data_IF_622745322165
#
_entry.id   IF_622745322165
#
_cell.length_a   1.000
_cell.length_b   1.000
_cell.length_c   1.000
_cell.angle_alpha   90.00
_cell.angle_beta   90.00
_cell.angle_gamma   90.00
#
_symmetry.space_group_name_H-M   'P 1'
#
loop_
_entity.id
_entity.type
_entity.pdbx_description
1 polymer ?
#
# COMPACT_ATOMS: atom_id res chain seq x y z
N UNK A 1 -12.40 -2.25 -9.26
CA UNK A 1 -12.43 -1.06 -8.15
C UNK A 1 -11.50 -0.45 -8.16
N UNK A 2 -12.12 1.34 -8.07
CA UNK A 2 -11.02 2.42 -8.23
C UNK A 2 -10.69 2.25 -6.82
N UNK A 3 -8.76 3.08 -7.11
CA UNK A 3 -8.20 2.82 -5.42
C UNK A 3 -9.20 4.07 -4.60
N UNK A 4 -8.96 3.82 -3.50
CA UNK A 4 -9.43 5.41 -2.58
C UNK A 4 -7.95 6.04 -2.90
N UNK A 5 -6.97 5.82 -2.66
CA UNK A 5 -6.03 6.66 -2.84
C UNK A 5 -5.39 6.65 -4.27
N UNK A 6 -4.37 7.34 -4.68
CA UNK A 6 -3.59 7.66 -5.98
C UNK A 6 -1.79 7.23 -5.20
N UNK A 7 -1.16 6.26 -5.88
CA UNK A 7 0.28 7.19 -5.12
C UNK A 7 1.17 7.34 -6.40
N UNK A 8 1.71 8.49 -5.89
CA UNK A 8 2.58 9.44 -6.67
C UNK A 8 3.96 9.73 -6.68
N UNK A 9 4.43 8.86 -7.51
CA UNK A 9 5.78 9.26 -8.21
C UNK A 9 6.66 10.92 -8.70
N UNK A 10 7.52 11.32 -7.88
CA UNK A 10 8.55 12.25 -8.86
C UNK A 10 9.11 11.67 -10.05
N UNK A 11 8.59 12.37 -11.68
CA UNK A 11 9.21 11.66 -12.41
C UNK A 11 10.78 12.77 -12.63
N UNK A 12 12.21 12.56 -13.01
CA UNK A 12 13.02 13.18 -13.00
C UNK A 12 12.75 14.85 -13.68
N UNK A 13 11.76 15.38 -14.69
CA UNK A 13 11.51 16.66 -14.38
C UNK A 13 10.81 17.02 -13.14
N UNK A 14 10.23 16.62 -12.14
CA UNK A 14 9.52 16.84 -11.09
C UNK A 14 7.98 16.99 -10.98
N UNK A 15 7.15 16.28 -12.66
CA UNK A 15 6.19 16.03 -12.73
C UNK A 15 5.51 14.37 -12.12
N UNK A 16 4.27 14.72 -11.39
CA UNK A 16 3.98 14.16 -10.70
C UNK A 16 3.35 12.82 -11.68
N UNK A 17 3.58 11.52 -11.49
CA UNK A 17 2.99 10.59 -12.23
C UNK A 17 2.72 9.44 -11.18
N UNK A 18 1.15 8.85 -11.82
CA UNK A 18 0.57 7.74 -10.67
C UNK A 18 1.68 6.62 -11.05
N UNK A 19 1.96 5.91 -9.92
CA UNK A 19 2.57 4.95 -9.67
C UNK A 19 1.92 3.50 -9.45
N UNK A 20 0.95 3.79 -8.78
CA UNK A 20 0.26 2.70 -7.69
C UNK A 20 -1.06 3.01 -7.18
N UNK A 21 -1.62 2.13 -6.10
CA UNK A 21 -2.75 2.94 -5.74
C UNK A 21 -3.06 2.36 -4.17
N UNK A 22 -4.07 2.74 -3.43
CA UNK A 22 -4.35 1.81 -2.20
C UNK A 22 -5.84 2.10 -2.24
N UNK A 23 -6.27 0.72 -1.68
CA UNK A 23 -7.24 0.20 -1.90
C UNK A 23 -7.60 -0.19 -0.50
N UNK A 24 -9.56 0.37 -0.62
CA UNK A 24 -9.78 -0.30 0.71
C UNK A 24 -10.36 -1.90 0.64
N UNK A 25 -10.20 -2.62 1.19
CA UNK A 25 -10.83 -4.52 1.27
C UNK A 25 -11.13 -4.68 2.58
N UNK A 26 -12.04 -5.53 2.27
CA UNK A 26 -12.61 -6.10 3.79
C UNK A 26 -12.23 -7.39 4.05
N UNK A 27 -11.94 -7.92 5.03
CA UNK A 27 -11.43 -9.44 5.34
C UNK A 27 -12.67 -9.73 5.39
N UNK A 28 -12.83 -10.87 4.75
CA UNK A 28 -13.54 -12.29 4.52
C UNK A 28 -14.38 -13.03 5.86
N UNK A 29 -13.21 -13.03 6.72
CA UNK A 29 -13.72 -14.30 7.94
C UNK A 29 -13.80 -13.11 9.20
N UNK A 30 -13.40 -12.01 9.22
CA UNK A 30 -13.59 -10.87 10.32
C UNK A 30 -14.62 -9.54 10.45
N UNK A 31 -14.64 -9.61 8.42
CA UNK A 31 -15.68 -8.20 8.10
C UNK A 31 -15.09 -6.79 8.30
N UNK A 32 -13.82 -7.23 9.01
CA UNK A 32 -13.05 -5.92 9.22
C UNK A 32 -12.13 -5.31 7.89
N UNK A 33 -12.33 -4.09 7.83
CA UNK A 33 -12.06 -3.21 6.45
C UNK A 33 -9.86 -3.18 6.76
N UNK A 34 -9.84 -3.11 5.65
CA UNK A 34 -8.14 -2.57 5.60
C UNK A 34 -7.20 -2.21 4.45
N UNK A 35 -6.36 -1.50 4.57
CA UNK A 35 -5.99 -0.99 3.20
C UNK A 35 -4.99 -1.81 2.41
N UNK A 36 -5.09 -1.98 1.01
CA UNK A 36 -3.80 -2.21 0.64
C UNK A 36 -3.14 -1.69 -0.48
N UNK A 37 -1.74 -1.74 -0.78
CA UNK A 37 -0.83 -0.47 -1.39
C UNK A 37 -0.18 -1.31 -2.62
N UNK A 38 -0.41 -1.51 -3.54
CA UNK A 38 0.30 -1.75 -5.23
C UNK A 38 0.83 -0.23 -5.96
N UNK A 39 2.05 -0.79 -5.96
CA UNK A 39 3.37 -0.12 -6.45
C UNK A 39 3.57 -0.65 -8.03
N UNK A 40 3.15 -0.30 -9.27
CA UNK A 40 3.08 -1.47 -10.53
C UNK A 40 4.40 -1.85 -10.95
N UNK A 41 5.44 -0.21 -11.36
CA UNK A 41 6.53 -0.27 -11.97
C UNK A 41 7.83 -1.02 -11.26
N UNK A 42 7.61 -1.62 -9.58
CA UNK A 42 8.09 -2.26 -8.82
C UNK A 42 7.72 -3.65 -8.35
N UNK A 43 6.61 -4.00 -8.69
CA UNK A 43 5.67 -5.33 -8.59
C UNK A 43 5.61 -5.22 -6.99
N UNK A 44 5.41 -3.71 -6.05
CA UNK A 44 5.13 -4.41 -4.88
C UNK A 44 4.05 -4.33 -4.15
N UNK A 45 3.57 -5.28 -3.27
CA UNK A 45 2.45 -4.86 -2.85
C UNK A 45 2.56 -5.35 -1.52
N UNK A 46 1.76 -4.31 -1.00
CA UNK A 46 1.56 -4.62 0.85
C UNK A 46 0.25 -4.60 1.17
N UNK A 47 -0.20 -4.81 3.11
CA UNK A 47 -1.11 -4.52 3.33
C UNK A 47 -0.91 -3.46 4.29
N UNK A 48 -1.56 -2.17 4.58
CA UNK A 48 -1.19 -1.47 5.40
C UNK A 48 -2.30 -1.27 6.53
N UNK A 49 -1.47 -1.83 7.90
CA UNK A 49 -1.95 -2.36 9.02
C UNK A 49 -0.89 -1.66 10.54
N UNK A 50 -1.14 -2.25 11.75
CA UNK A 50 -0.55 -1.90 13.08
C UNK A 50 0.84 -2.72 12.56
N UNK A 51 2.05 -2.41 12.67
CA UNK A 51 2.86 -2.99 12.76
C UNK A 51 3.20 -3.61 14.51
N UNK A 52 3.82 -4.74 14.63
CA UNK A 52 4.20 -5.08 16.22
C UNK A 52 5.10 -4.11 16.18
N UNK A 53 4.84 -3.96 18.10
CA UNK A 53 5.17 -2.58 19.06
C UNK A 53 4.77 -1.41 18.33
N UNK A 54 3.92 -1.19 17.51
CA UNK A 54 3.41 0.43 17.13
C UNK A 54 2.45 1.13 18.06
N UNK A 55 2.96 2.34 18.43
CA UNK A 55 2.37 3.38 19.50
C UNK A 55 1.25 4.07 18.86
N UNK A 56 1.47 4.97 17.84
CA UNK A 56 0.56 5.61 17.40
C UNK A 56 -0.69 4.77 16.37
N UNK A 57 -1.61 4.73 16.68
CA UNK A 57 -2.97 3.79 16.18
C UNK A 57 -3.25 4.27 15.06
N UNK A 58 -2.66 5.94 14.79
CA UNK A 58 -3.42 6.72 13.32
C UNK A 58 -2.66 6.41 12.48
N UNK A 59 -1.38 6.01 12.29
CA UNK A 59 0.09 5.65 11.67
C UNK A 59 -0.56 3.97 10.92
N UNK A 60 -0.09 3.76 9.99
CA UNK A 60 -0.23 2.54 8.75
C UNK A 60 1.08 2.06 8.62
N UNK A 61 1.54 0.83 9.28
CA UNK A 61 2.80 0.55 8.53
C UNK A 61 1.87 -0.15 7.39
N UNK A 62 3.28 -0.17 6.53
CA UNK A 62 3.53 -0.78 4.52
C UNK A 62 4.16 -1.84 5.62
N UNK A 63 2.86 -3.51 5.40
CA UNK A 63 3.81 -4.49 5.44
C UNK A 63 3.73 -5.44 3.68
N UNK A 64 4.84 -5.54 3.35
CA UNK A 64 4.89 -6.46 2.13
C UNK A 64 4.80 -7.69 2.07
N UNK A 65 4.21 -8.14 0.95
CA UNK A 65 4.04 -9.68 0.72
C UNK A 65 4.21 -9.94 -0.72
N UNK A 66 4.45 -11.12 -1.18
CA UNK A 66 4.86 -11.77 -1.95
C UNK A 66 6.28 -11.46 -2.52
N UNK A 67 6.52 -12.24 -3.60
CA UNK A 67 8.16 -12.02 -3.94
C UNK A 67 9.33 -11.03 -3.61
N UNK A 68 9.81 -11.30 -2.48
CA UNK A 68 10.73 -10.36 -2.10
C UNK A 68 12.03 -10.38 -3.66
N UNK A 69 11.93 -10.29 -4.56
CA UNK A 69 12.53 -10.59 -5.56
C UNK A 69 13.64 -9.61 -6.11
N UNK A 70 15.10 -10.01 -5.72
CA UNK A 70 16.67 -10.11 -5.39
C UNK A 70 16.51 -8.14 -5.93
N UNK A 71 17.42 -8.16 -4.61
CA UNK A 71 18.49 -6.96 -4.86
C UNK A 71 19.07 -6.71 -5.95
#
# INVERSE_FOLDING_TARGET
>A
MAPMHRVLGRSPRGKLVECGGIWKKQNKDTGSDYFTLTVRDHAFNANLGKAASQDDMTLQAIIPWGPKDAA
#
